data_IF_449158599766
#
_entry.id   IF_449158599766
#
_cell.length_a   1.000
_cell.length_b   1.000
_cell.length_c   1.000
_cell.angle_alpha   90.00
_cell.angle_beta   90.00
_cell.angle_gamma   90.00
#
_symmetry.space_group_name_H-M   'P 1'
#
loop_
_entity.id
_entity.type
_entity.pdbx_description
1 polymer ?
#
# COMPACT_ATOMS: atom_id res chain seq x y z
N UNK A 1 10.38 19.64 -8.52
CA UNK A 1 9.33 19.51 -8.01
C UNK A 1 8.16 18.50 -8.83
N UNK A 2 7.86 16.94 -8.66
CA UNK A 2 6.68 16.37 -9.07
C UNK A 2 5.58 16.44 -8.45
N UNK A 3 4.60 16.32 -9.24
CA UNK A 3 2.98 16.15 -9.05
C UNK A 3 2.15 15.24 -9.02
N UNK A 4 1.90 14.31 -7.96
CA UNK A 4 1.03 13.42 -7.94
C UNK A 4 -0.42 13.27 -8.55
N UNK A 5 -0.63 13.30 -9.24
CA UNK A 5 -2.06 13.76 -10.09
C UNK A 5 -2.56 12.20 -9.87
N UNK A 6 -3.71 12.17 -9.86
CA UNK A 6 -4.27 10.80 -10.25
C UNK A 6 -5.89 10.79 -9.24
N UNK A 7 -5.91 11.62 -8.24
CA UNK A 7 -6.87 11.72 -7.09
C UNK A 7 -7.91 12.59 -7.84
N UNK A 8 -9.15 12.34 -7.75
CA UNK A 8 -10.55 13.10 -8.18
C UNK A 8 -10.88 13.87 -7.14
N UNK A 9 -11.00 13.68 -6.08
CA UNK A 9 -11.14 14.53 -4.57
C UNK A 9 -9.83 14.88 -3.78
N UNK A 10 -10.45 15.72 -2.64
CA UNK A 10 -9.07 15.52 -1.65
C UNK A 10 -8.87 14.94 -1.14
N UNK A 11 -7.38 14.83 -0.62
CA UNK A 11 -6.30 13.62 -0.26
C UNK A 11 -6.86 13.57 1.61
N UNK A 12 -6.84 12.80 1.95
CA UNK A 12 -7.45 13.42 3.20
C UNK A 12 -6.40 12.42 4.37
N UNK A 13 -5.62 11.51 3.59
CA UNK A 13 -4.34 11.10 4.56
C UNK A 13 -3.30 10.66 3.70
N UNK A 14 -1.80 10.43 4.02
CA UNK A 14 -1.00 9.97 3.58
C UNK A 14 -0.22 9.02 4.71
N UNK A 15 0.68 7.93 3.91
CA UNK A 15 1.32 7.12 5.02
C UNK A 15 2.58 7.08 3.94
N UNK A 16 3.56 6.80 4.87
CA UNK A 16 5.26 6.41 3.87
C UNK A 16 5.55 5.21 4.23
N UNK A 17 5.84 4.21 3.77
CA UNK A 17 6.72 3.05 3.99
C UNK A 17 8.36 3.44 5.41
N UNK A 18 8.17 2.60 6.25
CA UNK A 18 8.95 2.90 7.53
C UNK A 18 10.29 2.51 6.63
N UNK A 19 10.29 1.13 6.15
CA UNK A 19 10.96 0.24 5.74
C UNK A 19 12.03 0.75 4.96
N UNK A 20 11.66 1.71 4.00
CA UNK A 20 12.61 2.31 3.08
C UNK A 20 12.51 3.45 2.08
N UNK A 21 11.38 4.46 2.68
CA UNK A 21 10.49 5.17 2.43
C UNK A 21 10.50 5.28 0.73
N UNK A 22 10.33 4.70 -0.07
CA UNK A 22 9.84 4.56 -1.84
C UNK A 22 8.77 4.27 -1.74
N UNK A 23 8.38 3.86 -1.16
CA UNK A 23 6.41 3.69 -1.69
C UNK A 23 5.55 4.98 -0.80
N UNK A 24 5.10 5.79 -1.16
CA UNK A 24 3.99 6.34 -0.40
C UNK A 24 2.56 6.11 -0.67
N UNK A 25 1.94 6.19 0.30
CA UNK A 25 -0.08 5.50 -0.19
C UNK A 25 -0.72 7.00 0.42
N UNK A 26 -1.20 7.29 -0.56
CA UNK A 26 -2.06 8.27 -0.28
C UNK A 26 -4.22 7.90 -0.12
N UNK A 27 -4.90 8.54 0.66
CA UNK A 27 -6.09 8.19 0.67
C UNK A 27 -7.25 9.49 -0.30
N UNK A 28 -8.03 9.17 -0.59
CA UNK A 28 -8.92 10.67 -0.94
C UNK A 28 -10.51 10.42 -1.07
N UNK A 29 -10.89 11.41 -0.77
CA UNK A 29 -12.57 11.41 -0.39
C UNK A 29 -13.20 10.82 -1.62
N UNK A 30 -12.19 10.38 -2.49
CA UNK A 30 -12.98 9.76 -4.04
C UNK A 30 -12.85 8.26 -4.01
N UNK A 31 -13.52 7.88 -2.50
CA UNK A 31 -13.15 6.56 -2.38
C UNK A 31 -12.01 5.79 -2.61
N UNK A 32 -10.81 6.33 -3.17
CA UNK A 32 -9.40 5.18 -3.75
C UNK A 32 -8.25 5.81 -2.92
N UNK A 33 -7.29 4.35 -3.24
CA UNK A 33 -6.37 4.38 -2.54
C UNK A 33 -5.63 4.11 -3.60
N UNK A 34 -4.54 5.31 -3.19
CA UNK A 34 -3.42 5.18 -4.58
C UNK A 34 -1.99 4.86 -4.04
N UNK A 35 -0.93 4.13 -4.59
CA UNK A 35 0.43 3.88 -3.99
C UNK A 35 1.66 4.62 -5.58
N UNK A 36 2.15 5.15 -4.53
CA UNK A 36 3.04 6.10 -5.10
C UNK A 36 4.79 5.65 -4.84
N UNK A 37 5.34 5.21 -6.12
CA UNK A 37 6.89 4.95 -5.71
C UNK A 37 7.70 6.05 -6.31
N UNK A 38 7.62 7.21 -5.28
CA UNK A 38 8.50 8.41 -5.33
C UNK A 38 10.05 8.41 -5.37
N UNK A 39 10.36 7.62 -4.99
CA UNK A 39 12.23 7.36 -4.54
C UNK A 39 12.15 6.18 -5.41
N UNK A 40 12.48 6.40 -6.86
CA UNK A 40 12.73 5.08 -7.54
C UNK A 40 13.96 4.56 -7.15
N UNK A 41 13.38 3.17 -6.82
CA UNK A 41 14.24 2.08 -6.27
C UNK A 41 15.19 1.92 -7.21
N UNK A 42 16.37 1.13 -6.84
CA UNK A 42 17.33 0.98 -7.56
C UNK A 42 17.22 -0.71 -7.81
N UNK A 43 16.65 -1.04 -8.72
CA UNK A 43 16.73 -2.26 -9.63
C UNK A 43 16.36 -3.34 -8.97
N UNK A 44 15.36 -3.24 -7.86
CA UNK A 44 15.10 -4.74 -7.47
C UNK A 44 13.68 -5.24 -6.87
N UNK A 45 12.57 -4.66 -7.09
CA UNK A 45 10.91 -5.26 -6.46
C UNK A 45 10.26 -5.48 -8.28
N UNK A 46 10.35 -5.78 -8.97
CA UNK A 46 9.48 -6.29 -9.74
C UNK A 46 9.33 -7.83 -8.68
N UNK A 47 8.22 -7.56 -7.98
CA UNK A 47 7.12 -8.72 -8.07
C UNK A 47 5.33 -8.23 -7.65
N UNK A 48 4.62 -8.52 -8.66
CA UNK A 48 3.00 -8.09 -8.53
C UNK A 48 2.52 -9.49 -8.17
N UNK A 49 2.60 -10.14 -7.21
CA UNK A 49 1.37 -11.44 -7.25
C UNK A 49 0.20 -10.79 -5.99
N UNK A 50 -0.92 -10.65 -6.37
CA UNK A 50 -2.03 -10.54 -5.90
C UNK A 50 -2.43 -11.50 -4.93
N UNK A 51 -3.26 -11.51 -4.00
CA UNK A 51 -4.13 -12.64 -2.71
C UNK A 51 -3.71 -13.97 -2.62
N UNK A 52 -3.71 -14.38 -1.90
CA UNK A 52 -4.05 -15.77 -1.30
C UNK A 52 -3.87 -15.47 0.17
N UNK A 53 -5.06 -15.82 0.62
CA UNK A 53 -5.53 -15.82 1.96
C UNK A 53 -4.25 -15.69 3.44
N UNK A 54 -4.64 -14.91 3.80
CA UNK A 54 -4.20 -14.80 5.20
C UNK A 54 -5.16 -15.17 6.12
N UNK A 55 -5.74 -16.67 6.45
CA UNK A 55 -6.74 -17.12 7.15
C UNK A 55 -5.87 -16.84 8.49
N UNK A 56 -6.29 -15.61 9.70
CA UNK A 56 -5.75 -15.77 11.10
C UNK A 56 -6.02 -16.36 11.66
N UNK A 57 -6.88 -17.45 11.84
CA UNK A 57 -6.68 -18.59 13.34
C UNK A 57 -7.17 -19.89 12.65
N UNK A 58 -6.27 -20.49 11.94
CA UNK A 58 -5.98 -22.02 11.67
C UNK A 58 -5.66 -22.95 13.16
N UNK A 59 -4.73 -22.25 14.14
CA UNK A 59 -4.41 -23.02 14.86
C UNK A 59 -5.14 -23.43 16.34
N UNK A 60 -6.08 -23.02 16.55
CA UNK A 60 -7.11 -23.40 17.74
C UNK A 60 -8.08 -24.47 17.69
N UNK A 61 -7.27 -25.93 17.28
CA UNK A 61 -8.15 -27.22 17.56
C UNK A 61 -8.70 -27.69 18.60
N UNK A 62 -9.46 -27.68 18.85
CA UNK A 62 -10.35 -28.51 20.11
C UNK A 62 -10.05 -28.17 21.26
N UNK A 63 -11.63 -27.53 21.95
CA UNK A 63 -11.39 -27.65 23.28
C UNK A 63 -11.93 -28.80 23.66
N UNK A 64 -10.83 -29.04 25.09
CA UNK A 64 -11.47 -30.47 26.10
C UNK A 64 -11.57 -29.31 27.16
#
# INVERSE_FOLDING_TARGET
MAELTGHTSRVLYMAQSPDHGCTVASAAGDETLRFWDVFGMPETAKKPDQKAAHEPFRHVSCIR
#
